data_IF_793348911943
#
_entry.id   IF_793348911943
#
_cell.length_a   1.000
_cell.length_b   1.000
_cell.length_c   1.000
_cell.angle_alpha   90.00
_cell.angle_beta   90.00
_cell.angle_gamma   90.00
#
_symmetry.space_group_name_H-M   'P 1'
#
loop_
_entity.id
_entity.type
_entity.pdbx_description
1 polymer ?
#
# COMPACT_ATOMS: atom_id res chain seq x y z
N UNK A 1 -7.73 0.48 -10.66
CA UNK A 1 -7.28 0.56 -9.34
C UNK A 1 -8.06 0.58 -7.95
N UNK A 2 -9.45 1.14 -8.50
CA UNK A 2 -10.35 1.70 -6.91
C UNK A 2 -11.20 0.05 -7.53
N UNK A 3 -11.12 -0.87 -7.90
CA UNK A 3 -12.33 -1.82 -7.71
C UNK A 3 -11.79 -3.06 -6.60
N UNK A 4 -12.44 -2.69 -5.54
CA UNK A 4 -12.14 -4.08 -4.42
C UNK A 4 -12.50 -5.07 -4.93
N UNK A 5 -13.63 -5.58 -5.63
CA UNK A 5 -13.40 -6.76 -6.50
C UNK A 5 -12.49 -7.68 -7.45
N UNK A 6 -11.96 -6.33 -7.69
CA UNK A 6 -10.42 -6.67 -8.54
C UNK A 6 -9.02 -7.10 -7.82
N UNK A 7 -9.15 -6.20 -6.55
CA UNK A 7 -7.97 -6.11 -5.59
C UNK A 7 -7.85 -7.78 -4.35
N UNK A 8 -9.13 -7.88 -4.22
CA UNK A 8 -9.62 -9.31 -3.50
C UNK A 8 -9.02 -10.27 -4.55
N UNK A 9 -9.84 -10.58 -5.73
CA UNK A 9 -9.92 -11.72 -6.72
C UNK A 9 -8.05 -11.67 -6.89
N UNK A 10 -7.69 -10.95 -7.27
CA UNK A 10 -5.82 -10.27 -7.46
C UNK A 10 -5.10 -11.43 -6.12
N UNK A 11 -5.54 -10.86 -4.83
CA UNK A 11 -5.08 -11.62 -3.88
C UNK A 11 -5.44 -13.21 -3.63
N UNK A 12 -6.62 -13.03 -3.99
CA UNK A 12 -6.67 -14.66 -3.99
C UNK A 12 -6.40 -15.37 -4.88
N UNK A 13 -5.33 -15.12 -5.95
CA UNK A 13 -5.03 -15.91 -7.27
C UNK A 13 -3.35 -15.94 -6.91
N UNK A 14 -2.83 -14.66 -6.30
CA UNK A 14 -1.40 -14.43 -6.67
C UNK A 14 -0.77 -13.91 -5.12
N UNK A 15 -1.73 -14.26 -4.23
CA UNK A 15 -1.49 -14.35 -2.72
C UNK A 15 -0.72 -12.40 -2.43
N UNK A 16 -0.81 -11.83 -3.62
CA UNK A 16 -0.38 -10.03 -3.84
C UNK A 16 -1.63 -9.37 -4.84
N UNK A 17 -1.64 -8.27 -4.25
CA UNK A 17 -2.14 -6.86 -4.53
C UNK A 17 -1.37 -5.57 -5.22
N UNK A 18 -0.11 -6.08 -5.21
CA UNK A 18 0.49 -5.03 -5.85
C UNK A 18 0.99 -4.38 -7.05
N UNK A 19 1.88 -3.34 -7.39
CA UNK A 19 1.62 -3.09 -8.70
C UNK A 19 2.13 -3.82 -10.29
N UNK A 20 2.40 -4.79 -9.90
CA UNK A 20 2.59 -6.04 -10.63
C UNK A 20 1.31 -6.67 -11.35
N UNK A 21 0.13 -6.54 -10.15
CA UNK A 21 -0.91 -7.31 -10.53
C UNK A 21 -2.01 -6.25 -11.11
N UNK A 22 -1.26 -4.84 -11.64
CA UNK A 22 -2.25 -3.65 -12.50
C UNK A 22 -1.72 -4.03 -13.57
N UNK A 23 -0.79 -5.25 -14.28
CA UNK A 23 -0.23 -5.12 -15.70
C UNK A 23 -1.66 -5.81 -16.61
N UNK A 24 -1.36 -5.10 -17.88
CA UNK A 24 -2.15 -5.57 -18.94
C UNK A 24 -2.28 -7.03 -18.73
N UNK A 25 -1.58 -7.80 -18.78
CA UNK A 25 -1.41 -9.23 -18.65
C UNK A 25 -2.35 -9.93 -18.04
N UNK A 26 -2.01 -9.57 -16.37
CA UNK A 26 -2.43 -10.04 -14.96
C UNK A 26 -4.05 -9.28 -15.36
N UNK A 27 -4.20 -8.33 -15.05
CA UNK A 27 -6.01 -7.59 -15.73
C UNK A 27 -6.66 -8.57 -16.62
N UNK A 28 -5.90 -9.36 -17.59
CA UNK A 28 -6.63 -10.09 -19.34
C UNK A 28 -6.89 -11.43 -18.11
N UNK A 29 -6.31 -11.78 -17.13
CA UNK A 29 -6.04 -13.48 -15.90
C UNK A 29 -7.60 -14.06 -16.19
N UNK A 30 -8.17 -14.99 -17.37
CA UNK A 30 -9.64 -15.40 -16.69
C UNK A 30 -9.67 -16.14 -15.36
N UNK A 31 -8.65 -16.19 -14.65
CA UNK A 31 -8.93 -16.51 -13.16
C UNK A 31 -9.70 -15.33 -12.42
N UNK A 32 -8.99 -14.66 -12.48
CA UNK A 32 -9.56 -13.19 -11.73
C UNK A 32 -10.59 -12.67 -12.23
N UNK A 33 -10.93 -12.59 -13.47
CA UNK A 33 -12.13 -12.23 -13.94
C UNK A 33 -13.64 -13.56 -13.62
N UNK A 34 -13.11 -14.83 -13.24
CA UNK A 34 -14.12 -15.40 -13.03
C UNK A 34 -14.21 -15.13 -11.20
N UNK A 35 -13.14 -14.65 -10.77
CA UNK A 35 -13.80 -14.14 -9.40
C UNK A 35 -14.48 -13.09 -9.00
N UNK A 36 -13.72 -11.85 -9.57
CA UNK A 36 -14.24 -10.61 -9.05
C UNK A 36 -15.90 -10.84 -10.04
N UNK A 37 -16.55 -11.72 -10.56
CA UNK A 37 -17.86 -11.55 -10.64
C UNK A 37 -18.78 -12.19 -9.41
N UNK A 38 -17.96 -12.86 -8.48
CA UNK A 38 -18.41 -13.54 -7.25
C UNK A 38 -17.93 -12.53 -6.09
N UNK A 39 -17.30 -11.91 -5.99
CA UNK A 39 -16.96 -10.91 -4.79
C UNK A 39 -18.38 -9.93 -4.99
N UNK A 40 -19.02 -9.77 -4.08
CA UNK A 40 -19.96 -8.63 -3.72
C UNK A 40 -19.30 -7.38 -2.43
N UNK A 41 -19.52 -6.39 -3.34
CA UNK A 41 -19.31 -5.39 -1.52
C UNK A 41 -20.41 -4.95 -1.05
N UNK A 42 -20.76 -4.77 0.26
CA UNK A 42 -22.13 -4.24 0.46
C UNK A 42 -21.59 -3.03 1.61
N UNK A 43 -22.32 -2.50 1.94
CA UNK A 43 -22.58 -1.68 3.27
C UNK A 43 -22.76 -2.13 4.57
N UNK A 44 -22.26 -2.01 5.12
CA UNK A 44 -22.23 -2.34 6.52
C UNK A 44 -22.65 -0.74 7.12
N UNK A 45 -24.40 -0.79 7.60
CA UNK A 45 -24.93 0.33 8.42
C UNK A 45 -24.15 0.82 9.71
N UNK A 46 -23.53 -0.63 10.34
CA UNK A 46 -23.43 -0.09 11.95
C UNK A 46 -21.50 0.00 11.82
N UNK A 47 -20.99 0.26 10.69
CA UNK A 47 -19.67 0.24 10.36
C UNK A 47 -19.31 2.01 9.65
N UNK A 48 -20.52 2.19 9.10
CA UNK A 48 -20.66 3.76 8.33
C UNK A 48 -21.15 4.60 9.17
N UNK A 49 -21.70 4.59 10.49
CA UNK A 49 -22.30 4.82 11.52
C UNK A 49 -21.04 5.24 12.85
N UNK A 50 -20.07 4.46 12.69
CA UNK A 50 -18.80 4.83 13.32
C UNK A 50 -17.79 5.61 11.91
N UNK A 51 -18.06 5.37 11.51
CA UNK A 51 -17.01 6.35 10.48
C UNK A 51 -17.13 7.97 10.82
N UNK A 52 -15.88 8.77 11.04
CA UNK A 52 -14.39 8.17 10.78
C UNK A 52 -13.68 7.64 12.12
N UNK A 53 -14.41 7.70 13.05
CA UNK A 53 -13.88 7.43 14.59
C UNK A 53 -12.94 5.77 14.24
N UNK A 54 -13.74 4.71 13.71
CA UNK A 54 -13.31 3.63 13.76
C UNK A 54 -13.59 3.14 11.85
N UNK A 55 -12.48 2.57 11.88
CA UNK A 55 -12.51 2.07 9.96
C UNK A 55 -12.90 0.32 9.94
N UNK A 56 -13.82 -0.01 10.35
CA UNK A 56 -13.30 -1.88 10.40
C UNK A 56 -14.37 -2.19 8.91
N UNK A 57 -13.69 -2.93 8.44
CA UNK A 57 -14.09 -3.84 6.88
C UNK A 57 -14.09 -5.77 7.64
N UNK A 58 -14.95 -5.72 7.62
CA UNK A 58 -15.55 -7.56 6.99
C UNK A 58 -15.10 -8.04 5.60
N UNK A 59 -14.51 -9.41 5.57
CA UNK A 59 -14.26 -9.77 4.51
C UNK A 59 -15.28 -11.61 5.17
N UNK A 60 -16.18 -12.05 4.44
CA UNK A 60 -16.82 -13.15 4.60
C UNK A 60 -16.30 -13.86 2.94
N UNK A 61 -15.83 -15.35 3.12
CA UNK A 61 -15.73 -16.13 2.34
C UNK A 61 -16.09 -17.55 2.50
N UNK A 62 -17.20 -17.60 1.43
CA UNK A 62 -17.46 -19.32 1.08
C UNK A 62 -17.18 -20.14 0.52
N UNK A 63 -16.66 -21.25 0.57
CA UNK A 63 -16.07 -22.12 -0.51
C UNK A 63 -16.92 -23.32 -0.82
N UNK A 64 -16.48 -23.88 -1.79
CA UNK A 64 -17.92 -24.76 -2.49
C UNK A 64 -17.77 -25.95 -2.28
N UNK A 65 -17.41 -26.42 -1.02
CA UNK A 65 -17.42 -27.34 0.08
C UNK A 65 -18.41 -27.33 1.33
N UNK A 66 -18.75 -25.85 0.91
CA UNK A 66 -19.83 -25.31 2.38
C UNK A 66 -19.37 -24.38 3.34
N UNK A 67 -17.59 -24.99 3.54
CA UNK A 67 -16.80 -24.05 4.75
C UNK A 67 -16.65 -22.45 4.37
N UNK A 68 -16.70 -21.62 5.61
CA UNK A 68 -16.53 -20.39 5.23
C UNK A 68 -15.63 -19.70 6.66
N UNK A 69 -15.41 -18.45 5.87
CA UNK A 69 -14.55 -17.85 6.96
C UNK A 69 -14.62 -16.57 6.70
N UNK A 70 -14.95 -15.70 8.14
CA UNK A 70 -15.07 -14.14 8.50
C UNK A 70 -13.88 -13.27 8.89
N UNK A 71 -13.76 -12.89 8.52
CA UNK A 71 -12.59 -11.95 9.34
C UNK A 71 -12.88 -10.39 9.57
N UNK A 72 -12.95 -9.85 10.50
CA UNK A 72 -12.55 -8.22 10.60
C UNK A 72 -11.81 -7.85 11.34
N UNK A 73 -11.20 -6.93 10.45
CA UNK A 73 -10.49 -5.96 10.46
C UNK A 73 -11.02 -4.72 10.87
N UNK A 74 -10.27 -4.05 12.26
CA UNK A 74 -10.44 -2.01 12.27
C UNK A 74 -8.71 -1.73 11.35
N UNK A 75 -8.95 -0.89 10.83
CA UNK A 75 -7.79 -0.51 10.14
C UNK A 75 -7.38 0.63 10.81
N UNK A 76 -5.64 0.63 11.09
CA UNK A 76 -5.32 1.56 12.31
C UNK A 76 -5.64 3.04 11.42
N UNK A 77 -5.50 3.78 12.56
CA UNK A 77 -5.45 5.15 12.14
C UNK A 77 -4.04 5.74 12.18
N UNK A 78 -3.96 6.67 11.64
CA UNK A 78 -2.30 7.34 11.36
C UNK A 78 -1.56 6.89 10.34
N UNK A 79 -0.61 7.43 10.83
CA UNK A 79 0.85 6.74 10.31
C UNK A 79 1.20 5.57 9.66
N UNK A 80 1.36 5.32 8.62
CA UNK A 80 1.69 3.43 8.59
C UNK A 80 3.56 3.29 9.50
N UNK A 81 3.85 2.59 9.90
CA UNK A 81 5.47 2.18 10.64
C UNK A 81 6.27 2.20 9.61
N UNK A 82 7.07 3.01 9.97
CA UNK A 82 8.23 3.70 9.14
C UNK A 82 8.97 1.75 8.29
N UNK A 83 8.73 0.84 9.28
CA UNK A 83 9.36 0.00 8.40
C UNK A 83 8.81 -0.95 7.24
N UNK A 84 7.29 -0.61 7.59
CA UNK A 84 5.61 -0.14 6.16
C UNK A 84 6.52 0.14 5.23
N UNK A 85 6.17 1.31 5.34
CA UNK A 85 7.36 2.70 4.28
C UNK A 85 7.93 2.34 3.94
N UNK A 86 9.31 1.47 5.09
CA UNK A 86 10.76 1.11 3.78
C UNK A 86 10.26 0.37 3.24
N UNK A 87 9.69 -0.89 3.23
CA UNK A 87 9.47 -2.60 2.56
C UNK A 87 8.73 -2.05 1.59
N UNK A 88 7.37 -1.35 1.76
CA UNK A 88 6.62 -0.57 -0.14
C UNK A 88 7.71 0.42 -0.53
N UNK A 89 8.17 0.86 -0.14
CA UNK A 89 9.52 1.66 -1.13
C UNK A 89 10.76 0.62 -1.88
N UNK A 90 11.24 -0.09 -0.91
CA UNK A 90 12.43 -1.10 -1.84
C UNK A 90 11.56 -2.08 -3.05
N UNK A 91 10.29 -2.47 -2.43
CA UNK A 91 9.59 -3.28 -3.57
C UNK A 91 9.23 -2.49 -4.77
N UNK A 92 9.22 -1.42 -4.45
CA UNK A 92 8.29 -0.60 -5.40
C UNK A 92 9.50 0.34 -6.63
N UNK A 93 10.57 0.30 -5.56
CA UNK A 93 11.36 0.62 -6.37
C UNK A 93 12.68 0.03 -6.90
N UNK A 94 12.32 -1.05 -6.33
CA UNK A 94 13.46 -2.17 -7.21
C UNK A 94 12.61 -2.89 -8.62
N UNK A 95 11.38 -2.19 -8.98
CA UNK A 95 11.04 -2.35 -10.25
C UNK A 95 11.99 -1.56 -11.58
N UNK A 96 12.25 -0.93 -11.08
CA UNK A 96 13.39 0.48 -11.47
C UNK A 96 14.52 0.75 -11.48
N UNK A 97 15.13 0.40 -10.28
CA UNK A 97 16.49 0.60 -9.57
C UNK A 97 17.59 -0.91 -9.01
N UNK A 98 18.48 -0.59 -9.16
CA UNK A 98 19.11 -1.64 -8.14
C UNK A 98 18.85 -1.57 -6.72
N UNK A 99 18.70 -2.71 -6.07
CA UNK A 99 17.81 -2.62 -4.69
C UNK A 99 19.25 -1.77 -3.64
N UNK A 100 20.47 -1.48 -3.91
CA UNK A 100 21.54 -0.97 -3.29
C UNK A 100 21.44 0.46 -3.20
N UNK A 101 20.99 0.73 -4.41
CA UNK A 101 20.46 2.21 -4.92
C UNK A 101 19.23 2.34 -4.06
N UNK A 102 18.04 1.81 -4.50
CA UNK A 102 17.06 2.09 -3.37
C UNK A 102 17.14 1.92 -1.83
N UNK A 103 17.92 1.37 -1.10
CA UNK A 103 18.11 1.15 -0.08
C UNK A 103 19.11 2.68 0.66
N UNK A 104 19.68 2.71 -0.24
CA UNK A 104 20.67 4.38 0.00
C UNK A 104 19.52 4.98 -0.37
N UNK A 105 18.85 5.75 -1.08
CA UNK A 105 17.72 6.47 -1.13
C UNK A 105 16.62 6.61 0.22
N UNK A 106 16.09 5.61 0.37
CA UNK A 106 14.94 5.46 1.49
C UNK A 106 15.92 5.70 3.14
N UNK A 107 16.44 5.32 3.39
CA UNK A 107 17.57 5.65 4.23
C UNK A 107 18.20 7.47 4.71
N UNK A 108 18.37 7.45 3.69
CA UNK A 108 18.38 9.01 3.26
C UNK A 108 17.28 10.09 3.68
N UNK A 109 16.26 9.24 2.95
CA UNK A 109 14.53 10.41 3.29
C UNK A 109 14.26 10.23 4.87
N UNK A 110 14.47 8.38 5.29
CA UNK A 110 13.87 8.67 6.93
C UNK A 110 14.85 9.29 7.48
N UNK A 111 16.33 9.51 7.16
CA UNK A 111 17.08 10.48 8.51
C UNK A 111 17.14 11.98 7.89
N UNK A 112 15.92 12.56 7.08
CA UNK A 112 15.98 13.83 7.10
C UNK A 112 14.68 14.01 8.17
N UNK A 113 15.28 14.89 8.71
CA UNK A 113 14.51 15.77 10.03
C UNK A 113 14.85 16.95 10.19
N UNK A 114 13.53 17.64 10.38
CA UNK A 114 13.27 19.34 9.81
C UNK A 114 15.23 20.02 10.31
N UNK A 115 15.91 19.68 11.54
CA UNK A 115 16.57 20.09 11.58
C UNK A 115 17.81 19.56 10.79
N UNK A 116 17.93 18.80 10.34
CA UNK A 116 18.75 18.48 9.20
C UNK A 116 18.37 19.22 8.07
N UNK A 117 17.46 18.96 7.24
CA UNK A 117 16.85 20.42 6.64
C UNK A 117 17.21 21.55 6.52
N UNK A 118 17.32 22.15 7.35
CA UNK A 118 17.75 23.71 7.83
C UNK A 118 19.21 23.96 7.92
N UNK A 119 19.85 22.99 8.69
CA UNK A 119 21.19 22.91 8.54
C UNK A 119 21.61 23.06 6.87
N UNK A 120 21.11 21.64 6.07
CA UNK A 120 21.27 21.94 4.84
C UNK A 120 21.35 23.39 4.16
N UNK A 121 20.05 23.64 4.11
CA UNK A 121 19.99 24.96 3.50
C UNK A 121 20.65 26.21 4.09
N UNK A 122 21.02 26.21 5.19
CA UNK A 122 21.88 26.60 5.78
C UNK A 122 23.42 27.15 5.39
N UNK A 123 23.55 26.03 5.27
CA UNK A 123 25.06 25.73 4.28
C UNK A 123 25.14 26.06 3.32
N UNK A 124 23.93 25.86 2.39
CA UNK A 124 23.83 26.13 1.00
C UNK A 124 24.28 27.46 1.13
N UNK A 125 23.29 28.35 1.54
CA UNK A 125 23.18 29.63 1.63
C UNK A 125 24.30 30.50 2.20
N UNK A 126 25.30 29.82 3.02
CA UNK A 126 26.74 30.47 3.53
C UNK A 126 27.87 30.45 2.21
N UNK A 127 27.67 28.63 1.73
CA UNK A 127 28.69 28.48 0.30
C UNK A 127 28.24 29.94 -1.03
N UNK A 128 27.21 30.07 -1.00
CA UNK A 128 26.98 31.25 -2.13
C UNK A 128 27.27 32.81 -1.67
N UNK A 129 26.98 32.55 -0.19
CA UNK A 129 27.42 34.60 0.13
C UNK A 129 29.25 34.65 0.69
N UNK A 130 29.88 33.28 0.31
CA UNK A 130 31.39 33.61 0.28
C UNK A 130 32.04 33.07 -0.64
N UNK A 131 31.35 32.73 -2.06
CA UNK A 131 31.96 32.45 -3.25
C UNK A 131 32.13 33.68 -4.43
N UNK A 132 32.07 34.74 -4.15
CA UNK A 132 31.62 36.52 -4.44
C UNK A 132 33.08 37.19 -4.30
#
# INVERSE_FOLDING_TARGET
KFSMPYCIAAMLVYGEAGLMQFTEEVRSDPRIHGLKHRIKVEEDISYTEEYPILRIERLSVALKDGRKWEEEVELPEGKPPREYIRAKFLSLAGLTIDRDRAARIIEQVLSLTMESLMNRLGDGLRGELNGG
#
